data_IF_774831610762
#
_entry.id   IF_774831610762
#
_cell.length_a   1.000
_cell.length_b   1.000
_cell.length_c   1.000
_cell.angle_alpha   90.00
_cell.angle_beta   90.00
_cell.angle_gamma   90.00
#
_symmetry.space_group_name_H-M   'P 1'
#
loop_
_entity.id
_entity.type
_entity.pdbx_description
1 polymer ?
#
# COMPACT_ATOMS: atom_id res chain seq x y z
N UNK A 1 -17.87 -4.57 32.08
CA UNK A 1 -18.30 -3.39 31.34
C UNK A 1 -16.54 -2.41 31.32
N UNK A 2 -16.85 -1.14 32.46
CA UNK A 2 -14.88 -0.59 32.41
C UNK A 2 -13.86 -1.00 31.83
N UNK A 3 -13.98 -2.28 32.08
CA UNK A 3 -12.35 -3.21 31.62
C UNK A 3 -11.92 -3.52 30.03
N UNK A 4 -13.30 -3.99 29.61
CA UNK A 4 -13.13 -3.89 28.70
C UNK A 4 -13.03 -3.19 27.27
N UNK A 5 -13.57 -2.34 28.32
CA UNK A 5 -13.84 -0.73 26.94
C UNK A 5 -12.33 -0.49 27.55
N UNK A 6 -11.86 -0.17 28.35
CA UNK A 6 -10.47 0.09 28.33
C UNK A 6 -9.06 -0.87 27.50
N UNK A 7 -9.79 -2.16 27.61
CA UNK A 7 -8.56 -3.08 26.47
C UNK A 7 -8.84 -2.37 24.69
N UNK A 8 -10.37 -2.35 25.03
CA UNK A 8 -10.47 -2.20 23.19
C UNK A 8 -10.23 -0.76 23.04
N UNK A 9 -10.15 0.27 23.89
CA UNK A 9 -9.59 1.67 23.82
C UNK A 9 -7.87 1.63 23.45
N UNK A 10 -6.98 0.73 24.19
CA UNK A 10 -5.64 0.76 24.33
C UNK A 10 -5.38 -0.40 22.83
N UNK A 11 -6.04 -0.84 22.09
CA UNK A 11 -6.28 -1.91 21.20
C UNK A 11 -6.07 -0.60 19.80
N UNK A 12 -7.08 -0.40 19.91
CA UNK A 12 -7.87 0.73 19.13
C UNK A 12 -6.27 1.65 19.15
N UNK A 13 -5.81 2.57 19.74
CA UNK A 13 -5.05 3.17 20.05
C UNK A 13 -3.36 2.88 19.61
N UNK A 14 -2.81 1.59 19.75
CA UNK A 14 -1.63 1.21 19.10
C UNK A 14 -2.16 0.35 18.02
N UNK A 15 -2.89 0.08 17.13
CA UNK A 15 -3.21 0.03 15.66
C UNK A 15 -3.44 1.53 15.03
N UNK A 16 -3.75 2.58 15.77
CA UNK A 16 -3.40 3.69 14.96
C UNK A 16 -2.09 4.35 14.82
N UNK A 17 -1.35 4.45 16.53
CA UNK A 17 -0.09 4.84 16.52
C UNK A 17 0.60 3.86 14.92
N UNK A 18 0.83 2.61 15.42
CA UNK A 18 1.75 1.75 14.14
C UNK A 18 1.13 2.48 12.44
N UNK A 19 0.08 2.36 12.32
CA UNK A 19 -0.53 3.11 10.81
C UNK A 19 0.20 4.16 10.50
N UNK A 20 0.22 5.20 11.86
CA UNK A 20 1.03 6.56 11.85
C UNK A 20 2.51 6.43 11.56
N UNK A 21 2.91 5.81 12.37
CA UNK A 21 4.53 5.18 11.70
C UNK A 21 4.79 4.55 10.19
N UNK A 22 3.94 3.68 10.14
CA UNK A 22 3.83 3.06 8.92
C UNK A 22 3.60 4.08 7.36
N UNK A 23 3.13 5.27 7.66
CA UNK A 23 2.44 5.23 6.74
C UNK A 23 3.64 7.15 6.61
N UNK A 24 4.01 7.50 7.84
CA UNK A 24 5.08 8.71 8.14
C UNK A 24 6.67 7.51 7.23
N UNK A 25 7.03 6.36 7.54
CA UNK A 25 8.17 5.57 7.21
C UNK A 25 7.90 5.82 5.65
N UNK A 26 6.63 5.68 4.78
CA UNK A 26 6.53 5.57 3.47
C UNK A 26 6.66 6.63 3.14
N UNK A 27 6.51 7.91 3.56
CA UNK A 27 6.68 9.55 3.55
C UNK A 27 7.85 9.84 3.46
N UNK A 28 8.34 9.36 3.64
CA UNK A 28 9.95 9.35 4.08
C UNK A 28 10.93 9.00 3.16
N UNK A 29 10.07 7.28 2.29
CA UNK A 29 10.84 6.79 1.53
C UNK A 29 10.51 7.14 0.43
N UNK A 30 9.49 7.56 -0.15
CA UNK A 30 8.53 7.81 -1.34
C UNK A 30 8.09 9.51 -1.39
N UNK A 31 8.71 10.31 -0.35
CA UNK A 31 8.33 11.99 -0.24
C UNK A 31 7.56 12.65 -1.77
N UNK A 32 8.37 12.22 -2.76
CA UNK A 32 8.55 13.06 -4.04
C UNK A 32 7.38 11.88 -5.32
N UNK A 33 7.23 10.69 -4.89
CA UNK A 33 5.71 9.71 -5.37
C UNK A 33 4.28 9.94 -4.99
N UNK A 34 4.05 10.74 -3.71
CA UNK A 34 3.23 10.35 -2.76
C UNK A 34 2.12 11.59 -3.72
N UNK A 35 0.99 10.62 -4.04
CA UNK A 35 -0.57 11.54 -4.61
C UNK A 35 -0.89 11.52 -3.95
N UNK A 36 -1.78 10.94 -2.76
CA UNK A 36 -2.38 10.89 -1.50
C UNK A 36 -2.00 10.14 -0.49
N UNK A 37 -3.03 10.66 0.65
CA UNK A 37 -3.00 9.85 1.80
C UNK A 37 -3.87 10.41 2.72
N UNK A 38 -4.27 9.35 3.78
CA UNK A 38 -5.31 9.62 4.77
C UNK A 38 -4.37 10.10 6.06
N UNK A 39 -4.59 11.47 6.40
CA UNK A 39 -3.95 12.24 6.94
C UNK A 39 -4.72 12.54 8.56
N UNK A 40 -5.81 11.59 8.41
CA UNK A 40 -7.01 11.48 9.86
C UNK A 40 -6.25 10.21 10.65
N UNK A 41 -6.98 8.93 9.26
CA UNK A 41 -6.90 7.40 10.07
C UNK A 41 -5.73 7.14 9.78
N UNK A 42 -4.85 7.53 9.13
CA UNK A 42 -3.98 6.70 8.34
C UNK A 42 -4.01 5.54 7.79
N UNK A 43 -5.19 5.09 6.85
CA UNK A 43 -5.50 4.20 6.47
C UNK A 43 -5.26 3.54 5.10
N UNK A 44 -5.29 4.72 4.52
CA UNK A 44 -4.55 5.01 2.46
C UNK A 44 -3.85 5.49 2.41
N UNK A 45 -2.86 5.24 1.23
CA UNK A 45 -1.86 5.94 0.87
C UNK A 45 -1.58 5.60 -0.66
N UNK A 46 -1.46 6.73 -1.66
CA UNK A 46 -1.59 6.04 -3.24
C UNK A 46 -0.36 6.94 -3.63
N UNK A 47 0.81 6.24 -3.96
CA UNK A 47 1.88 6.42 -4.44
C UNK A 47 2.55 6.65 -6.51
N UNK A 48 2.39 7.46 -6.91
CA UNK A 48 2.85 7.42 -8.46
C UNK A 48 3.97 7.14 -8.36
N UNK A 49 4.62 6.03 -9.27
CA UNK A 49 5.74 5.42 -9.02
C UNK A 49 6.01 5.41 -11.12
N UNK A 50 7.00 5.24 -10.92
CA UNK A 50 7.86 5.10 -12.66
C UNK A 50 8.69 3.43 -12.61
N UNK A 51 8.34 2.76 -13.07
CA UNK A 51 9.53 1.47 -13.35
C UNK A 51 9.42 1.32 -15.26
N UNK A 52 10.53 1.15 -15.46
CA UNK A 52 11.00 0.95 -17.13
C UNK A 52 10.34 2.16 -17.98
N UNK A 53 10.10 3.56 -17.69
CA UNK A 53 9.43 4.26 -18.64
C UNK A 53 7.96 3.86 -18.47
N UNK A 54 7.74 2.90 -17.90
CA UNK A 54 5.78 3.06 -17.22
C UNK A 54 5.70 3.63 -16.14
N UNK A 55 4.76 5.08 -15.97
CA UNK A 55 4.00 5.32 -15.17
C UNK A 55 3.09 4.52 -14.45
N UNK A 56 2.81 3.96 -13.17
CA UNK A 56 1.45 3.36 -12.28
C UNK A 56 1.68 3.87 -10.98
N UNK A 57 0.52 3.86 -10.68
CA UNK A 57 0.29 4.13 -9.17
C UNK A 57 -0.21 3.08 -8.65
N UNK A 58 0.43 2.92 -6.81
CA UNK A 58 0.21 1.99 -5.82
C UNK A 58 -0.58 2.73 -5.03
N UNK A 59 -1.45 1.29 -4.90
CA UNK A 59 -2.78 2.03 -3.50
C UNK A 59 -2.60 1.15 -2.36
N UNK A 60 -2.33 1.81 -1.39
CA UNK A 60 -1.93 0.73 0.18
C UNK A 60 -3.61 1.21 0.47
N UNK A 61 -4.53 0.46 0.32
CA UNK A 61 -5.85 0.59 1.38
C UNK A 61 -6.15 -0.66 2.11
N UNK A 62 -7.19 0.32 2.73
CA UNK A 62 -7.86 -0.73 3.94
C UNK A 62 -6.40 -1.27 4.89
N UNK A 63 -5.05 -0.15 5.43
CA UNK A 63 -4.73 -1.10 6.53
C UNK A 63 -5.62 -1.65 7.31
N UNK A 64 -5.45 -2.96 7.70
CA UNK A 64 -6.48 -3.82 9.04
C UNK A 64 -6.94 -3.57 10.00
N UNK A 65 -7.90 -3.63 10.38
CA UNK A 65 -8.61 -3.22 11.39
C UNK A 65 -6.64 -3.85 12.93
N UNK A 66 -6.24 -5.17 12.46
CA UNK A 66 -5.40 -5.48 13.07
C UNK A 66 -3.91 -5.36 12.93
N UNK A 67 -4.04 -4.68 11.79
CA UNK A 67 -2.24 -3.58 11.47
C UNK A 67 -1.92 -3.57 12.67
N UNK A 68 -0.62 -4.39 12.58
CA UNK A 68 0.60 -4.96 11.86
C UNK A 68 0.35 -5.99 11.84
N UNK A 69 -0.64 -7.08 12.54
CA UNK A 69 -0.79 -8.42 12.17
C UNK A 69 -0.87 -9.12 11.45
N UNK A 70 -2.08 -8.41 10.72
CA UNK A 70 -2.78 -8.25 9.45
C UNK A 70 -2.01 -7.55 7.88
N UNK A 71 -1.07 -8.31 6.98
CA UNK A 71 -0.99 -7.85 6.00
C UNK A 71 -1.58 -6.67 4.47
N UNK A 72 -1.05 -5.43 4.74
CA UNK A 72 -1.88 -4.35 4.04
C UNK A 72 -1.56 -5.03 2.85
N UNK A 73 -2.78 -4.53 1.99
CA UNK A 73 -2.91 -4.99 0.48
C UNK A 73 -2.77 -3.86 -0.58
N UNK A 74 -1.11 -4.21 -1.56
CA UNK A 74 -0.76 -3.31 -2.51
C UNK A 74 -1.82 -3.65 -3.98
N UNK A 75 -2.22 -2.04 -4.15
CA UNK A 75 -2.92 -2.74 -5.71
C UNK A 75 -2.25 -1.61 -6.24
N UNK A 76 -1.78 -2.38 -7.61
CA UNK A 76 -0.97 -1.72 -8.89
C UNK A 76 -2.16 -1.48 -9.54
N UNK A 77 -2.14 0.00 -10.20
CA UNK A 77 -3.03 0.68 -11.42
C UNK A 77 -2.56 1.07 -12.52
N UNK A 78 -2.99 1.12 -13.64
CA UNK A 78 -1.75 1.12 -14.78
C UNK A 78 -2.76 2.93 -15.14
N UNK A 79 -1.76 4.02 -15.37
CA UNK A 79 -2.32 5.05 -16.03
C UNK A 79 -2.68 5.02 -17.91
N UNK A 80 -2.36 4.15 -18.35
CA UNK A 80 -2.65 4.12 -19.42
C UNK A 80 -3.83 2.83 -20.32
N UNK A 81 -3.90 1.61 -19.74
CA UNK A 81 -4.67 0.86 -19.99
C UNK A 81 -5.88 0.89 -19.19
N UNK A 82 -6.81 0.01 -19.52
CA UNK A 82 -8.41 0.29 -19.05
C UNK A 82 -8.77 -1.26 -19.14
N UNK A 83 -9.32 -1.93 -17.95
CA UNK A 83 -9.94 -2.75 -17.75
C UNK A 83 -10.90 -2.90 -19.05
N UNK A 84 -11.57 -4.33 -19.04
CA UNK A 84 -12.64 -4.21 -19.74
C UNK A 84 -14.05 -4.36 -19.33
N UNK A 85 -14.50 -3.47 -18.82
CA UNK A 85 -14.98 -2.25 -17.45
C UNK A 85 -15.46 -1.38 -18.17
N UNK A 86 -14.18 -0.81 -18.70
CA UNK A 86 -13.49 0.96 -18.77
C UNK A 86 -12.99 1.42 -17.32
N UNK A 87 -12.83 0.91 -16.56
CA UNK A 87 -11.94 0.81 -15.11
C UNK A 87 -10.46 0.74 -15.35
N UNK A 88 -9.39 1.43 -14.89
CA UNK A 88 -8.02 1.37 -14.83
C UNK A 88 -7.80 -0.22 -14.44
N UNK A 89 -6.94 -0.48 -15.38
CA UNK A 89 -6.10 -1.83 -15.11
C UNK A 89 -5.73 -2.17 -13.96
N UNK A 90 -5.83 -2.92 -13.09
CA UNK A 90 -5.77 -3.09 -11.71
C UNK A 90 -4.91 -4.47 -11.42
N UNK A 91 -4.22 -4.93 -10.52
CA UNK A 91 -3.45 -5.92 -10.28
C UNK A 91 -3.43 -6.07 -8.70
N UNK A 92 -3.82 -6.87 -7.64
CA UNK A 92 -3.84 -6.94 -6.54
C UNK A 92 -2.88 -7.57 -6.16
N UNK A 93 -1.96 -7.35 -5.35
CA UNK A 93 -0.84 -8.02 -4.42
C UNK A 93 -0.79 -8.24 -2.55
N UNK A 94 -1.35 -9.44 -2.61
CA UNK A 94 -1.73 -9.87 -0.92
C UNK A 94 -0.13 -11.01 -0.68
N UNK A 95 0.63 -11.42 -1.98
CA UNK A 95 1.25 -12.06 -1.34
C UNK A 95 2.75 -11.40 -1.48
N UNK A 96 3.43 -10.76 -0.82
CA UNK A 96 4.88 -10.43 -0.65
C UNK A 96 5.29 -10.21 0.36
N UNK A 97 6.68 -10.38 0.38
CA UNK A 97 7.50 -10.51 1.89
C UNK A 97 6.80 -9.80 2.99
N UNK A 98 6.53 -10.14 4.12
CA UNK A 98 5.52 -9.39 5.24
C UNK A 98 6.24 -9.40 6.62
N UNK A 99 6.62 -9.30 7.29
CA UNK A 99 6.24 -9.73 9.20
C UNK A 99 5.85 -7.90 10.03
N UNK A 100 5.24 -8.85 10.85
CA UNK A 100 4.48 -8.33 11.44
C UNK A 100 5.42 -7.43 12.51
N UNK A 101 6.19 -7.65 12.51
CA UNK A 101 7.47 -7.73 13.60
C UNK A 101 8.54 -6.57 12.91
N UNK A 102 8.41 -5.80 11.88
CA UNK A 102 8.86 -4.95 11.08
C UNK A 102 8.69 -3.80 11.84
N UNK A 103 9.80 -2.56 12.23
CA UNK A 103 9.27 -1.34 11.83
C UNK A 103 8.78 -0.75 10.57
N UNK A 104 8.02 0.45 10.42
CA UNK A 104 7.84 1.08 9.38
C UNK A 104 9.10 1.19 8.16
N UNK A 105 10.24 1.72 8.35
CA UNK A 105 11.12 1.81 7.92
C UNK A 105 11.73 0.60 6.98
N UNK A 106 11.49 -0.42 7.68
CA UNK A 106 11.82 -1.82 6.95
C UNK A 106 10.65 -2.16 6.34
N UNK A 107 9.65 -1.86 6.84
CA UNK A 107 8.55 -2.66 5.84
C UNK A 107 8.58 -1.12 4.78
N UNK A 108 9.01 0.12 4.84
CA UNK A 108 9.03 0.66 2.82
C UNK A 108 10.44 0.41 2.57
N UNK A 109 11.45 -0.24 3.04
CA UNK A 109 12.51 -0.20 2.20
C UNK A 109 12.26 -1.48 1.46
N UNK A 110 11.24 -2.87 2.17
CA UNK A 110 11.03 -3.83 1.45
C UNK A 110 9.92 -3.88 0.33
N UNK A 111 8.88 -2.79 0.94
CA UNK A 111 7.81 -2.89 -0.35
C UNK A 111 8.84 -1.80 -1.32
N UNK A 112 9.79 -1.10 -1.19
CA UNK A 112 10.27 -0.37 -2.46
C UNK A 112 10.82 -1.82 -2.99
N UNK A 113 11.33 -2.46 -2.55
CA UNK A 113 12.46 -3.75 -3.49
C UNK A 113 11.13 -4.42 -4.31
N UNK A 114 10.48 -5.08 -3.51
CA UNK A 114 8.98 -5.39 -4.72
C UNK A 114 8.23 -4.39 -5.42
N UNK A 115 8.42 -2.91 -5.17
CA UNK A 115 7.47 -2.88 -6.60
C UNK A 115 8.29 -2.64 -7.26
N UNK A 116 9.81 -2.50 -7.46
CA UNK A 116 10.96 -2.55 -8.16
C UNK A 116 10.56 -4.14 -8.78
N UNK A 117 10.96 -4.87 -8.61
CA UNK A 117 10.71 -6.40 -8.63
C UNK A 117 9.24 -6.65 -9.15
N UNK A 118 8.36 -6.33 -9.21
CA UNK A 118 6.92 -6.27 -9.39
C UNK A 118 6.79 -5.53 -10.56
N UNK A 119 7.12 -4.35 -10.99
CA UNK A 119 6.65 -3.74 -11.69
C UNK A 119 7.17 -4.03 -13.04
N UNK A 120 7.78 -4.50 -13.62
CA UNK A 120 7.66 -5.31 -15.33
C UNK A 120 6.89 -6.19 -15.45
N UNK A 121 6.57 -7.18 -14.63
CA UNK A 121 5.30 -7.97 -14.68
C UNK A 121 3.85 -7.63 -14.48
N UNK A 122 3.94 -6.22 -13.79
CA UNK A 122 2.65 -5.67 -13.90
C UNK A 122 2.44 -4.94 -15.19
N UNK A 123 3.78 -4.66 -15.92
CA UNK A 123 3.44 -3.35 -17.23
C UNK A 123 3.08 -4.35 -17.96
N UNK A 124 3.69 -5.69 -18.19
CA UNK A 124 3.38 -6.58 -19.41
C UNK A 124 2.24 -7.26 -19.12
N UNK A 125 1.92 -7.78 -18.00
CA UNK A 125 0.15 -7.84 -17.70
C UNK A 125 -0.88 -7.17 -18.24
N UNK A 126 -0.78 -5.57 -18.13
CA UNK A 126 -1.03 -4.28 -18.41
C UNK A 126 -1.46 -4.38 -19.58
N UNK A 127 -0.05 -4.12 -20.71
CA UNK A 127 -0.50 -4.62 -22.05
C UNK A 127 -0.79 -5.90 -22.67
N UNK A 128 -0.70 -6.65 -22.36
CA UNK A 128 -1.25 -8.14 -22.42
C UNK A 128 -2.93 -8.26 -21.95
N UNK A 129 -3.26 -7.13 -21.31
CA UNK A 129 -4.52 -7.80 -21.22
C UNK A 129 -5.93 -6.66 -20.96
N UNK A 130 -4.91 -4.72 -20.94
CA UNK A 130 -5.69 -3.69 -20.65
C UNK A 130 -5.88 -3.43 -21.81
N UNK A 131 -6.65 -2.41 -22.21
CA UNK A 131 -7.06 -2.06 -23.24
C UNK A 131 -6.77 -0.43 -23.54
N UNK A 132 -5.71 0.07 -24.43
CA UNK A 132 -5.36 1.13 -24.40
C UNK A 132 -6.74 2.00 -24.79
#
# INVERSE_FOLDING_TARGET
LCVCVREQVQYITQGYQKRREYIAAFLSHFGESIAEYDAEGFTKISLLLEGLEFFFMVHIVELPLYFPRDQPTFTFQSVYQYGSTGQPFVQVQKSYPYSPRWDGNEMAKRARVYFEEFSPQFREAAVANGKP
#
